data_IF_272288487281
#
_entry.id   IF_272288487281
#
_cell.length_a   1.000
_cell.length_b   1.000
_cell.length_c   1.000
_cell.angle_alpha   90.00
_cell.angle_beta   90.00
_cell.angle_gamma   90.00
#
_symmetry.space_group_name_H-M   'P 1'
#
loop_
_entity.id
_entity.type
_entity.pdbx_description
1 polymer ?
#
# COMPACT_ATOMS: atom_id res chain seq x y z
N UNK A 1 16.30 -57.88 66.08
CA UNK A 1 15.82 -58.91 66.46
C UNK A 1 14.70 -58.04 67.40
N UNK A 2 13.37 -58.11 67.64
CA UNK A 2 12.16 -57.84 68.56
C UNK A 2 12.53 -56.12 68.78
N UNK A 3 11.26 -55.91 69.30
CA UNK A 3 9.63 -55.73 69.17
C UNK A 3 8.94 -55.00 69.17
N UNK A 4 7.30 -55.53 69.09
CA UNK A 4 6.38 -54.82 68.66
C UNK A 4 6.14 -53.98 70.40
N UNK A 5 5.57 -52.63 70.47
CA UNK A 5 3.99 -52.09 70.67
C UNK A 5 3.69 -50.92 70.44
N UNK A 6 2.75 -51.27 70.04
CA UNK A 6 1.08 -50.70 70.47
C UNK A 6 1.50 -49.37 71.69
N UNK A 7 0.99 -48.23 71.75
CA UNK A 7 -0.66 -47.81 70.77
C UNK A 7 -0.47 -46.43 70.85
N UNK A 8 -1.27 -45.82 70.50
CA UNK A 8 -3.42 -45.85 70.32
C UNK A 8 -3.75 -44.81 69.74
N UNK A 9 -4.87 -44.80 69.60
CA UNK A 9 -5.64 -44.13 68.82
C UNK A 9 -6.40 -42.87 69.28
N UNK A 10 -6.97 -41.65 69.07
CA UNK A 10 -8.64 -41.58 68.77
C UNK A 10 -8.62 -40.22 67.41
N UNK A 11 -9.97 -40.65 66.80
CA UNK A 11 -10.62 -40.02 66.00
C UNK A 11 -10.51 -38.64 65.65
N UNK A 12 -10.13 -38.15 64.77
CA UNK A 12 -10.19 -36.83 63.55
C UNK A 12 -11.57 -37.36 62.47
N UNK A 13 -12.80 -36.25 62.96
CA UNK A 13 -13.75 -36.08 62.30
C UNK A 13 -13.71 -36.34 60.88
N UNK A 14 -14.54 -37.10 59.62
CA UNK A 14 -14.27 -36.44 58.11
C UNK A 14 -15.40 -35.99 57.93
N UNK A 15 -14.78 -34.73 57.47
CA UNK A 15 -15.71 -33.73 56.35
C UNK A 15 -15.07 -34.14 55.25
N UNK A 16 -15.93 -34.92 53.89
CA UNK A 16 -16.03 -35.08 52.93
C UNK A 16 -16.52 -34.13 51.88
N UNK A 17 -15.81 -33.22 51.54
CA UNK A 17 -16.07 -32.15 50.60
C UNK A 17 -15.44 -32.49 48.89
N UNK A 18 -16.76 -33.61 48.38
CA UNK A 18 -16.73 -33.67 46.93
C UNK A 18 -16.56 -32.88 46.64
N UNK A 19 -15.29 -32.59 45.75
CA UNK A 19 -15.43 -31.88 44.13
C UNK A 19 -15.21 -33.02 42.84
N UNK A 20 -15.73 -33.12 42.47
CA UNK A 20 -15.86 -33.86 41.01
C UNK A 20 -14.59 -33.25 40.01
N UNK A 21 -13.93 -34.45 39.64
CA UNK A 21 -12.87 -34.35 39.00
C UNK A 21 -13.72 -33.61 37.00
N UNK A 22 -13.28 -32.83 36.76
CA UNK A 22 -13.03 -31.99 35.52
C UNK A 22 -11.46 -32.46 34.99
N UNK A 23 -10.96 -33.41 34.06
CA UNK A 23 -10.19 -33.82 33.24
C UNK A 23 -10.15 -32.93 32.47
N UNK A 24 -9.84 -31.31 32.43
CA UNK A 24 -9.76 -30.85 30.75
C UNK A 24 -7.99 -31.39 30.76
N UNK A 25 -7.87 -32.23 29.38
CA UNK A 25 -6.69 -32.14 28.59
C UNK A 25 -6.64 -30.70 28.20
N UNK A 26 -5.59 -29.88 28.95
CA UNK A 26 -4.74 -28.95 28.41
C UNK A 26 -4.33 -29.38 26.75
N UNK A 27 -4.64 -29.60 25.77
CA UNK A 27 -4.40 -29.36 24.63
C UNK A 27 -3.44 -28.26 24.38
N UNK A 28 -1.98 -28.10 24.70
CA UNK A 28 -1.07 -27.21 24.52
C UNK A 28 -1.37 -26.53 22.60
N UNK A 29 -1.91 -25.58 22.39
CA UNK A 29 -2.54 -25.19 21.68
C UNK A 29 -0.98 -24.46 20.93
N UNK A 30 -0.13 -24.76 20.36
CA UNK A 30 0.98 -24.30 19.55
C UNK A 30 1.01 -22.87 19.81
N UNK A 31 1.77 -21.78 20.25
CA UNK A 31 1.53 -20.17 20.19
C UNK A 31 1.30 -20.24 18.72
N UNK A 32 0.23 -19.76 18.04
CA UNK A 32 -0.15 -19.30 16.97
C UNK A 32 0.95 -18.19 16.52
N UNK A 33 1.57 -18.45 14.96
CA UNK A 33 2.62 -17.33 14.43
C UNK A 33 2.08 -16.64 14.60
N UNK A 34 2.47 -15.76 15.27
CA UNK A 34 2.06 -13.96 15.37
C UNK A 34 2.12 -13.37 14.18
N UNK A 35 1.54 -13.18 13.17
CA UNK A 35 1.44 -12.88 11.84
C UNK A 35 2.04 -11.61 12.14
N UNK A 36 3.37 -11.78 11.95
CA UNK A 36 4.38 -10.09 11.76
C UNK A 36 3.45 -8.95 11.16
N UNK A 37 2.54 -8.08 11.67
CA UNK A 37 1.77 -7.70 10.81
C UNK A 37 2.76 -6.62 9.55
N UNK A 38 2.60 -6.99 8.48
CA UNK A 38 3.20 -6.63 7.33
C UNK A 38 3.14 -4.94 7.53
N UNK A 39 4.01 -4.36 8.12
CA UNK A 39 4.30 -2.69 8.48
C UNK A 39 4.41 -2.33 6.87
N UNK A 40 3.98 -1.11 7.21
CA UNK A 40 4.45 -0.16 5.88
C UNK A 40 5.30 0.72 6.19
N UNK A 41 6.95 0.58 5.57
CA UNK A 41 8.16 1.14 5.43
C UNK A 41 7.20 2.58 5.29
N UNK A 42 8.15 3.61 5.63
CA UNK A 42 8.15 5.15 5.54
C UNK A 42 8.02 5.49 4.35
N UNK A 43 7.12 6.43 3.49
CA UNK A 43 7.26 6.53 1.77
C UNK A 43 8.68 7.06 1.58
N UNK A 44 8.85 6.62 0.30
CA UNK A 44 10.12 7.25 -0.39
C UNK A 44 9.71 8.29 -1.51
N UNK A 45 10.26 8.92 -1.70
CA UNK A 45 9.60 9.96 -3.10
C UNK A 45 10.71 10.16 -4.04
N UNK A 46 9.95 9.77 -5.68
CA UNK A 46 10.81 10.61 -6.56
C UNK A 46 10.03 11.91 -7.23
N UNK A 47 11.09 12.55 -6.72
CA UNK A 47 11.12 14.08 -7.31
C UNK A 47 11.30 14.22 -8.61
N UNK A 48 10.17 14.55 -9.33
CA UNK A 48 10.46 14.98 -10.91
C UNK A 48 12.37 15.89 -11.71
N UNK A 49 12.22 16.75 -10.97
CA UNK A 49 13.14 17.42 -11.12
C UNK A 49 14.58 16.74 -10.91
N UNK A 50 14.89 15.58 -10.17
CA UNK A 50 15.61 14.83 -10.26
C UNK A 50 16.08 13.97 -11.16
N UNK A 51 15.00 13.74 -12.17
CA UNK A 51 14.66 12.99 -13.25
C UNK A 51 15.53 13.39 -14.37
N UNK A 52 16.29 12.89 -15.19
CA UNK A 52 17.09 13.06 -16.62
C UNK A 52 16.30 12.70 -17.58
N UNK A 53 16.38 13.80 -18.53
CA UNK A 53 16.09 13.84 -19.86
C UNK A 53 16.61 12.07 -20.73
N UNK A 54 16.62 11.60 -20.98
CA UNK A 54 17.08 11.00 -22.36
C UNK A 54 16.53 10.38 -23.16
N UNK A 55 15.59 11.61 -23.89
CA UNK A 55 15.25 11.80 -25.42
C UNK A 55 16.77 12.26 -26.11
N UNK A 56 17.31 11.03 -27.12
CA UNK A 56 17.97 11.18 -27.72
C UNK A 56 18.04 11.99 -29.52
N UNK A 57 16.77 12.56 -29.60
CA UNK A 57 16.02 13.31 -30.79
C UNK A 57 15.41 14.58 -30.47
N UNK A 58 16.12 15.69 -30.77
CA UNK A 58 15.29 17.25 -30.90
C UNK A 58 13.74 17.12 -31.55
N UNK A 59 13.94 16.41 -32.35
CA UNK A 59 12.13 16.69 -32.66
C UNK A 59 11.39 15.23 -32.35
N UNK A 60 11.88 14.75 -31.33
CA UNK A 60 10.80 13.58 -30.65
C UNK A 60 9.74 14.16 -30.20
N UNK A 61 8.86 13.57 -30.44
CA UNK A 61 7.09 13.94 -30.32
C UNK A 61 6.83 13.39 -28.67
N UNK A 62 7.67 12.80 -27.94
CA UNK A 62 7.55 12.62 -26.18
C UNK A 62 8.98 13.00 -26.12
N UNK A 63 9.03 13.03 -24.37
CA UNK A 63 9.98 12.71 -23.60
C UNK A 63 9.92 12.01 -22.93
N UNK A 64 11.08 11.37 -22.60
CA UNK A 64 11.83 10.07 -22.00
C UNK A 64 12.37 10.86 -20.60
N UNK A 65 11.75 10.23 -19.26
CA UNK A 65 13.15 10.92 -18.22
C UNK A 65 13.29 9.59 -17.39
N UNK A 66 14.20 9.63 -17.16
CA UNK A 66 14.83 8.53 -16.28
C UNK A 66 15.38 9.11 -14.47
N UNK A 67 14.66 8.44 -14.14
CA UNK A 67 14.60 9.03 -12.36
C UNK A 67 15.41 8.24 -11.59
N UNK A 68 16.12 8.66 -10.45
CA UNK A 68 16.38 7.75 -9.56
C UNK A 68 15.61 6.48 -8.89
N UNK A 69 16.29 4.98 -8.66
CA UNK A 69 15.66 4.04 -8.60
C UNK A 69 15.17 3.67 -7.22
N UNK A 70 13.86 3.35 -7.28
CA UNK A 70 13.08 2.70 -5.58
C UNK A 70 13.43 1.33 -5.58
N UNK A 71 13.90 1.46 -4.24
CA UNK A 71 14.01 0.02 -3.98
C UNK A 71 14.78 -1.52 -4.87
N UNK A 72 15.61 -1.04 -5.40
CA UNK A 72 16.17 -1.87 -7.18
C UNK A 72 14.85 -1.40 -8.00
N UNK A 73 14.00 -0.93 -8.36
CA UNK A 73 13.37 -0.84 -9.54
C UNK A 73 13.54 1.06 -10.39
N UNK A 74 14.05 0.07 -11.33
CA UNK A 74 13.88 1.63 -12.29
C UNK A 74 12.97 2.31 -12.41
N UNK A 75 12.94 3.47 -12.52
CA UNK A 75 11.55 4.39 -12.52
C UNK A 75 11.67 5.47 -13.93
N UNK A 76 10.82 5.46 -14.66
CA UNK A 76 11.14 6.02 -15.98
C UNK A 76 9.97 6.91 -16.01
N UNK A 77 9.62 7.57 -16.90
CA UNK A 77 8.06 8.74 -17.00
C UNK A 77 8.35 8.95 -18.40
N UNK A 78 7.54 9.04 -19.68
CA UNK A 78 7.30 9.27 -20.60
C UNK A 78 5.99 10.01 -20.59
N UNK A 79 6.48 11.80 -21.22
CA UNK A 79 5.15 11.92 -21.81
C UNK A 79 5.14 13.12 -23.10
N UNK A 80 4.06 12.71 -24.07
CA UNK A 80 3.58 13.34 -25.12
C UNK A 80 2.57 14.29 -24.92
N UNK A 81 3.34 15.53 -25.30
CA UNK A 81 2.55 16.87 -25.03
C UNK A 81 1.87 17.02 -23.83
N UNK A 82 0.61 17.29 -23.52
CA UNK A 82 -0.14 17.36 -22.19
C UNK A 82 -1.42 16.63 -22.34
N UNK A 83 -1.65 15.26 -23.09
CA UNK A 83 -2.24 14.43 -22.65
C UNK A 83 -1.86 13.37 -22.42
N UNK A 84 -0.54 12.51 -22.73
CA UNK A 84 -0.07 11.37 -22.23
C UNK A 84 1.12 11.84 -21.22
N UNK A 85 1.01 11.06 -19.89
CA UNK A 85 1.79 11.42 -18.97
C UNK A 85 2.01 9.28 -18.42
N UNK A 86 3.02 9.03 -18.50
CA UNK A 86 3.10 7.33 -17.70
C UNK A 86 4.63 7.30 -17.13
N UNK A 87 3.85 6.25 -15.77
CA UNK A 87 5.03 5.95 -15.31
C UNK A 87 5.31 4.27 -15.79
N UNK A 88 6.64 3.88 -15.73
CA UNK A 88 7.30 2.81 -16.12
C UNK A 88 7.51 3.02 -15.17
N UNK A 89 7.70 1.36 -13.85
CA UNK A 89 8.61 0.80 -13.15
C UNK A 89 9.46 -0.61 -13.98
N UNK A 90 11.01 -0.90 -14.21
CA UNK A 90 11.02 -2.19 -14.03
C UNK A 90 12.02 -3.11 -13.35
N UNK A 91 12.09 -3.93 -12.94
CA UNK A 91 13.16 -4.89 -12.05
C UNK A 91 13.19 -6.26 -12.90
N UNK A 92 14.85 -6.16 -13.75
CA UNK A 92 14.71 -7.71 -14.37
C UNK A 92 13.50 -7.90 -15.70
N UNK A 93 12.72 -8.92 -15.72
CA UNK A 93 11.93 -9.10 -16.42
C UNK A 93 10.49 -8.24 -16.49
N UNK A 94 10.28 -7.86 -14.82
CA UNK A 94 8.65 -7.26 -14.27
C UNK A 94 9.25 -5.84 -15.32
N UNK A 95 8.23 -5.35 -15.88
CA UNK A 95 7.90 -4.30 -16.73
C UNK A 95 6.53 -3.94 -16.65
N UNK A 96 5.91 -2.70 -15.61
CA UNK A 96 4.29 -2.23 -15.79
C UNK A 96 4.13 -1.05 -15.60
N UNK A 97 3.26 -0.47 -16.16
CA UNK A 97 2.94 0.85 -16.57
C UNK A 97 1.62 1.47 -16.01
N UNK A 98 1.54 2.89 -15.85
CA UNK A 98 0.43 3.03 -15.51
C UNK A 98 -0.40 3.53 -16.81
N UNK A 99 -1.60 3.45 -16.50
CA UNK A 99 -2.89 3.51 -17.57
C UNK A 99 -3.70 4.67 -16.02
N UNK A 100 -3.58 6.20 -17.24
CA UNK A 100 -4.34 7.36 -16.77
C UNK A 100 -5.35 7.24 -17.09
N UNK A 101 -5.92 7.02 -18.33
CA UNK A 101 -6.72 7.31 -19.17
C UNK A 101 -8.61 7.61 -18.77
N UNK A 102 -8.04 6.07 -17.76
CA UNK A 102 -9.55 6.19 -17.00
C UNK A 102 -9.76 7.38 -15.93
N UNK A 103 -8.47 7.79 -15.43
CA UNK A 103 -8.71 8.91 -14.33
C UNK A 103 -9.09 9.78 -14.94
N UNK A 104 -8.23 10.49 -16.15
CA UNK A 104 -9.17 12.02 -16.55
C UNK A 104 -9.59 11.97 -17.61
N UNK A 105 -9.82 10.84 -18.35
CA UNK A 105 -11.25 10.43 -19.30
C UNK A 105 -10.57 11.82 -20.46
N UNK A 106 -9.09 11.05 -20.96
CA UNK A 106 -8.51 11.61 -21.97
C UNK A 106 -8.49 12.76 -22.26
N UNK A 107 -8.55 13.63 -20.83
CA UNK A 107 -8.27 15.53 -20.65
C UNK A 107 -7.13 15.36 -20.27
N UNK A 108 -6.30 17.03 -20.95
CA UNK A 108 -5.16 17.07 -20.62
C UNK A 108 -4.65 16.61 -19.36
N UNK A 109 -3.10 16.16 -18.89
CA UNK A 109 -2.68 15.46 -17.67
C UNK A 109 -1.65 16.82 -17.62
N UNK A 110 -1.66 17.25 -17.00
CA UNK A 110 -0.30 18.66 -15.80
C UNK A 110 0.37 17.73 -14.59
N UNK A 111 1.73 17.09 -14.91
CA UNK A 111 2.46 16.07 -13.73
C UNK A 111 2.70 17.10 -12.36
N UNK A 112 2.27 16.78 -11.24
CA UNK A 112 2.89 16.69 -10.05
C UNK A 112 4.43 16.36 -9.71
N UNK A 113 5.07 17.83 -8.79
CA UNK A 113 6.60 17.86 -8.55
C UNK A 113 7.01 16.29 -8.22
N UNK A 114 6.23 15.37 -7.64
CA UNK A 114 6.99 14.49 -6.37
C UNK A 114 5.47 12.79 -7.27
N UNK A 115 6.36 11.72 -7.12
CA UNK A 115 5.63 10.47 -6.66
C UNK A 115 6.04 10.68 -5.25
N UNK A 116 4.75 9.53 -4.46
CA UNK A 116 5.57 9.73 -3.14
C UNK A 116 4.89 7.43 -3.31
N UNK A 117 5.65 7.05 -2.65
CA UNK A 117 5.87 5.26 -2.95
C UNK A 117 6.07 4.74 -1.52
N UNK A 118 4.91 3.76 -1.33
CA UNK A 118 4.33 2.76 -0.28
C UNK A 118 4.45 1.49 -0.39
N UNK A 119 5.73 1.04 0.27
CA UNK A 119 6.82 -0.33 0.38
C UNK A 119 5.80 -0.97 1.08
N UNK A 120 5.27 -2.70 0.68
CA UNK A 120 5.06 -3.57 1.56
C UNK A 120 5.86 -5.15 1.17
N UNK A 121 7.09 -5.49 2.35
CA UNK A 121 7.90 -6.76 2.01
C UNK A 121 9.06 -6.41 0.86
N UNK A 122 9.73 -5.00 0.75
CA UNK A 122 10.32 -4.72 -0.14
C UNK A 122 9.86 -4.57 -1.06
N UNK A 123 8.68 -4.59 -1.56
CA UNK A 123 7.98 -4.63 -3.23
C UNK A 123 7.03 -3.03 -3.02
N UNK A 124 7.53 -1.93 -3.63
CA UNK A 124 6.31 -1.16 -4.41
C UNK A 124 4.76 -1.11 -4.59
N UNK A 125 3.77 -1.19 -3.31
CA UNK A 125 2.76 -1.52 -3.76
C UNK A 125 1.38 -0.39 -3.83
N UNK A 126 1.42 0.85 -3.60
CA UNK A 126 1.24 1.51 -3.63
C UNK A 126 1.86 2.78 -3.78
N UNK A 127 1.16 3.77 -4.65
CA UNK A 127 1.97 5.14 -5.05
C UNK A 127 0.76 5.97 -5.32
N UNK A 128 1.19 7.28 -3.93
CA UNK A 128 0.67 8.65 -4.81
C UNK A 128 0.87 9.66 -5.22
N UNK A 129 0.12 9.84 -6.59
CA UNK A 129 0.93 10.92 -7.67
C UNK A 129 -0.02 12.33 -7.76
N UNK A 130 0.21 13.11 -7.57
CA UNK A 130 -0.45 14.89 -7.92
C UNK A 130 -0.48 14.73 -9.21
N UNK A 131 -1.72 14.69 -9.53
CA UNK A 131 -2.00 15.30 -11.05
C UNK A 131 -2.89 16.22 -11.14
N UNK A 132 -2.51 16.98 -12.14
CA UNK A 132 -3.82 18.13 -12.48
C UNK A 132 -4.60 17.70 -14.10
N UNK A 133 -6.08 18.24 -14.23
CA UNK A 133 -6.38 17.78 -15.04
C UNK A 133 -7.54 18.33 -15.49
N UNK A 134 -8.34 19.01 -16.64
CA UNK A 134 -9.74 19.80 -17.01
C UNK A 134 -11.13 19.15 -16.58
N UNK A 135 -11.97 19.44 -17.43
CA UNK A 135 -13.14 18.24 -17.34
C UNK A 135 -13.98 18.85 -18.81
N UNK A 136 -14.32 18.37 -19.16
CA UNK A 136 -15.00 18.28 -20.55
C UNK A 136 -15.93 19.43 -20.81
N UNK A 137 -16.24 19.84 -20.05
CA UNK A 137 -16.73 21.18 -20.14
C UNK A 137 -15.82 22.75 -20.13
N UNK A 138 -14.79 22.10 -19.93
CA UNK A 138 -13.73 23.33 -19.05
C UNK A 138 -12.30 22.51 -19.24
N UNK A 139 -11.55 21.83 -20.68
CA UNK A 139 -10.59 21.17 -20.27
C UNK A 139 -9.01 21.86 -19.82
N UNK A 140 -9.12 23.47 -20.09
CA UNK A 140 -7.93 24.35 -19.84
C UNK A 140 -7.91 24.60 -18.20
N UNK A 141 -8.92 24.32 -17.51
CA UNK A 141 -9.73 24.45 -16.02
C UNK A 141 -9.33 23.60 -15.21
N UNK A 142 -7.61 23.38 -15.09
CA UNK A 142 -6.61 22.33 -14.29
C UNK A 142 -7.00 22.26 -13.12
N UNK A 143 -7.62 21.27 -12.46
CA UNK A 143 -8.11 20.83 -11.40
C UNK A 143 -6.65 19.98 -10.49
N UNK A 144 -6.64 20.17 -9.33
CA UNK A 144 -5.20 19.11 -8.47
C UNK A 144 -6.14 18.02 -7.88
N UNK A 145 -5.39 17.00 -7.98
CA UNK A 145 -5.79 15.97 -7.53
C UNK A 145 -4.87 14.98 -7.09
N UNK A 146 -4.75 14.27 -6.13
CA UNK A 146 -3.89 13.27 -5.75
C UNK A 146 -4.66 11.90 -5.77
N UNK A 147 -3.90 11.18 -6.50
CA UNK A 147 -4.41 9.90 -7.08
C UNK A 147 -3.76 8.84 -6.05
N UNK A 148 -4.66 7.90 -5.58
CA UNK A 148 -3.93 7.24 -5.16
C UNK A 148 -3.75 5.66 -5.91
N UNK A 149 -3.02 5.39 -6.65
CA UNK A 149 -2.58 4.12 -7.18
C UNK A 149 -2.29 2.55 -6.76
N UNK A 150 -2.72 1.64 -6.69
CA UNK A 150 -2.32 -0.05 -6.99
C UNK A 150 -1.03 -0.39 -8.13
N UNK A 151 0.15 -0.84 -7.14
CA UNK A 151 0.83 -1.58 -7.94
C UNK A 151 0.79 -3.25 -8.24
N UNK A 152 0.73 -3.42 -9.03
CA UNK A 152 0.45 -4.74 -9.26
C UNK A 152 1.39 -5.62 -9.77
N UNK A 153 1.43 -6.68 -10.86
CA UNK A 153 2.39 -7.13 -11.48
C UNK A 153 2.18 -6.98 -12.57
N UNK A 154 1.32 -6.58 -13.16
CA UNK A 154 0.86 -5.79 -14.70
C UNK A 154 1.11 -4.69 -14.75
N UNK A 155 0.43 -3.78 -14.15
CA UNK A 155 0.20 -2.38 -13.99
C UNK A 155 -0.34 -1.90 -13.22
N UNK A 156 0.31 -0.16 -13.38
CA UNK A 156 -0.23 0.62 -11.65
C UNK A 156 -1.42 1.15 -12.57
N UNK A 157 -2.33 0.95 -11.54
CA UNK A 157 -4.06 1.60 -11.60
C UNK A 157 -4.89 2.37 -10.20
N UNK A 158 -5.07 3.21 -11.22
CA UNK A 158 -5.63 4.07 -9.87
C UNK A 158 -6.47 3.60 -9.12
N UNK A 159 -7.20 3.86 -7.55
CA UNK A 159 -8.30 3.09 -6.85
C UNK A 159 -9.18 4.50 -6.48
N UNK A 160 -7.87 5.53 -6.24
CA UNK A 160 -9.02 6.96 -5.66
C UNK A 160 -8.23 8.04 -6.35
N UNK A 161 -8.94 9.10 -6.52
CA UNK A 161 -8.48 10.59 -6.27
C UNK A 161 -9.25 11.38 -5.59
N UNK A 162 -7.92 12.00 -4.55
CA UNK A 162 -8.75 12.99 -3.88
C UNK A 162 -8.68 14.82 -4.17
N UNK A 163 -9.73 15.49 -4.12
CA UNK A 163 -9.75 16.77 -4.40
C UNK A 163 -8.89 17.91 -3.88
N UNK A 164 -7.79 18.08 -3.93
CA UNK A 164 -6.72 19.36 -3.45
C UNK A 164 -7.26 20.02 -2.69
N UNK A 165 -8.31 21.16 -3.66
CA UNK A 165 -9.03 22.58 -3.53
C UNK A 165 -10.11 22.29 -2.46
N UNK A 166 -10.86 21.58 -2.78
CA UNK A 166 -11.64 20.76 -1.44
C UNK A 166 -11.37 20.22 -0.37
N UNK A 167 -10.07 19.97 -0.55
CA UNK A 167 -9.89 19.19 0.90
C UNK A 167 -8.41 19.97 1.66
N UNK A 168 -8.14 20.59 2.62
CA UNK A 168 -7.51 21.29 3.18
C UNK A 168 -6.19 20.02 3.74
N UNK A 169 -6.08 18.96 4.21
CA UNK A 169 -5.66 17.95 4.57
C UNK A 169 -5.86 16.29 3.53
N UNK A 170 -5.96 16.67 1.96
CA UNK A 170 -5.55 15.94 1.18
C UNK A 170 -4.50 15.05 0.86
N UNK A 171 -3.08 15.29 1.11
CA UNK A 171 -2.44 14.25 1.41
C UNK A 171 -2.53 13.27 2.53
N UNK A 172 -3.04 13.94 3.57
CA UNK A 172 -3.04 12.80 4.82
C UNK A 172 -4.23 11.70 4.04
N UNK A 173 -5.68 12.21 3.71
CA UNK A 173 -6.37 11.64 3.31
C UNK A 173 -6.58 10.68 2.49
N UNK A 174 -5.56 11.20 1.29
CA UNK A 174 -4.71 10.01 0.59
C UNK A 174 -3.77 8.74 1.18
N UNK A 175 -3.20 9.19 1.91
CA UNK A 175 -2.54 8.09 2.89
C UNK A 175 -3.47 6.98 3.61
N UNK A 176 -4.27 8.08 4.68
CA UNK A 176 -5.66 7.30 5.12
C UNK A 176 -6.00 6.27 4.42
N UNK A 177 -6.72 6.67 2.94
CA UNK A 177 -7.06 5.81 2.11
C UNK A 177 -6.58 4.40 1.90
N UNK A 178 -4.73 4.50 1.89
CA UNK A 178 -4.33 3.27 1.48
C UNK A 178 -4.18 2.56 3.02
N UNK A 179 -4.24 2.94 4.16
CA UNK A 179 -4.00 2.09 5.13
C UNK A 179 -5.87 1.53 5.46
N UNK A 180 -7.04 2.45 5.36
CA UNK A 180 -8.11 2.09 6.03
C UNK A 180 -9.02 1.68 5.04
N UNK A 181 -8.97 1.98 4.06
CA UNK A 181 -9.55 1.57 2.86
C UNK A 181 -8.67 -0.06 1.79
N UNK A 182 -7.58 0.41 1.17
CA UNK A 182 -7.00 -0.49 0.05
C UNK A 182 -5.72 -1.31 0.72
N UNK A 183 -5.78 -1.11 2.22
CA UNK A 183 -4.72 -2.19 2.31
C UNK A 183 -4.54 -3.65 2.05
N UNK A 184 -6.16 -4.21 1.58
CA UNK A 184 -6.18 -5.77 1.75
C UNK A 184 -6.77 -5.70 -0.19
N UNK A 185 -6.30 -4.37 -1.07
CA UNK A 185 -6.68 -4.80 -2.37
C UNK A 185 -5.44 -5.21 -3.06
N UNK A 186 -6.21 -6.05 -4.01
CA UNK A 186 -5.44 -7.08 -5.09
C UNK A 186 -5.03 -7.07 -6.11
N UNK A 187 -6.25 -6.56 -6.72
CA UNK A 187 -6.91 -6.49 -8.13
C UNK A 187 -6.93 -4.75 -8.45
N UNK A 188 -6.84 -4.25 -9.66
CA UNK A 188 -7.32 -2.92 -9.88
C UNK A 188 -8.84 -3.10 -9.94
N UNK A 189 -9.61 -1.73 -9.87
CA UNK A 189 -10.99 -1.48 -9.72
C UNK A 189 -11.21 -1.27 -10.86
N UNK A 190 -12.73 -1.91 -11.35
CA UNK A 190 -13.23 -1.28 -12.73
C UNK A 190 -13.95 0.46 -12.22
N UNK A 191 -13.83 0.65 -11.34
CA UNK A 191 -14.31 2.34 -10.64
C UNK A 191 -13.90 3.14 -9.90
N UNK A 192 -12.86 4.27 -10.03
CA UNK A 192 -12.46 4.68 -9.31
C UNK A 192 -12.71 5.59 -8.18
N UNK A 193 -12.60 5.50 -6.88
CA UNK A 193 -13.73 6.32 -6.28
C UNK A 193 -12.87 7.95 -5.71
N UNK A 194 -14.44 8.47 -5.77
CA UNK A 194 -13.60 10.22 -5.96
C UNK A 194 -13.62 10.84 -4.36
N UNK A 195 -13.33 11.36 -3.87
CA UNK A 195 -12.95 12.14 -2.62
C UNK A 195 -12.44 13.47 -2.32
#
# INVERSE_FOLDING_TARGET
MNKLFRFIIPFATIVSVLFSTLCHSEIAVSPGVINKAVSATEPQYTFLKNCKDITNHDNAAFTKLSCPSINGYQVRISEQGPQFFNIHLSKGELNINTDFTLVSKDMPVEAGKAIEWHFFNNKPKYMIFRLSWGREDAPFNMREHLVVNLITNKNICALATVDVKNNKNANQKARDLIVNKFQKTSSCPDVIAHF
#
